data_IF_798368537532
#
_entry.id   IF_798368537532
#
_cell.length_a   1.000
_cell.length_b   1.000
_cell.length_c   1.000
_cell.angle_alpha   90.00
_cell.angle_beta   90.00
_cell.angle_gamma   90.00
#
_symmetry.space_group_name_H-M   'P 1'
#
loop_
_entity.id
_entity.type
_entity.pdbx_description
1 polymer ?
#
# COMPACT_ATOMS: atom_id res chain seq x y z
N UNK A 1 -13.20 -24.91 13.81
CA UNK A 1 -12.44 -24.44 14.99
C UNK A 1 -10.89 -23.92 13.95
N UNK A 2 -11.22 -22.30 14.20
CA UNK A 2 -10.09 -21.25 13.55
C UNK A 2 -9.14 -21.32 14.19
N UNK A 3 -7.73 -21.57 14.44
CA UNK A 3 -7.13 -20.78 15.53
C UNK A 3 -6.38 -19.75 15.53
N UNK A 4 -6.36 -19.11 16.14
CA UNK A 4 -6.31 -17.30 16.07
C UNK A 4 -4.59 -17.40 16.51
N UNK A 5 -3.89 -17.27 15.94
CA UNK A 5 -2.74 -17.04 15.91
C UNK A 5 -1.92 -15.83 16.45
N UNK A 6 -2.33 -15.56 17.55
CA UNK A 6 -1.55 -14.26 17.96
C UNK A 6 -0.78 -14.40 18.33
N UNK A 7 0.79 -14.29 17.96
CA UNK A 7 1.80 -14.37 18.58
C UNK A 7 2.82 -12.92 18.69
N UNK A 8 2.22 -12.66 20.02
CA UNK A 8 2.14 -11.64 19.93
C UNK A 8 3.85 -10.94 21.36
N UNK A 9 4.88 -11.25 20.07
CA UNK A 9 5.83 -10.96 20.57
C UNK A 9 6.06 -9.84 19.48
N UNK A 10 6.54 -8.40 20.39
CA UNK A 10 6.79 -7.58 19.42
C UNK A 10 8.39 -7.35 18.93
N UNK A 11 8.59 -7.71 17.92
CA UNK A 11 9.47 -8.15 17.21
C UNK A 11 10.55 -6.67 16.70
N UNK A 12 11.45 -6.30 17.06
CA UNK A 12 12.19 -5.26 16.81
C UNK A 12 11.56 -4.42 15.11
N UNK A 13 12.16 -3.53 15.10
CA UNK A 13 11.45 -2.53 13.49
C UNK A 13 9.99 -3.00 13.01
N UNK A 14 9.32 -3.43 13.86
CA UNK A 14 7.60 -3.21 13.40
C UNK A 14 7.37 -1.44 13.31
N UNK A 15 6.83 -0.90 12.24
CA UNK A 15 5.95 0.34 12.53
C UNK A 15 5.20 0.62 13.54
N UNK A 16 4.84 1.41 13.91
CA UNK A 16 3.38 2.13 14.78
C UNK A 16 2.28 1.72 14.24
N UNK A 17 1.78 1.05 14.80
CA UNK A 17 0.35 0.40 14.51
C UNK A 17 -0.88 1.64 14.42
N UNK A 18 -1.61 2.12 13.60
CA UNK A 18 -3.03 2.63 13.99
C UNK A 18 -3.68 2.75 15.55
N UNK A 19 -3.34 1.60 16.22
CA UNK A 19 -3.88 1.70 17.57
C UNK A 19 -2.67 2.36 18.79
N UNK A 20 -1.15 2.02 18.26
CA UNK A 20 -0.38 2.88 19.27
C UNK A 20 -0.25 4.39 19.03
N UNK A 21 -0.81 4.74 17.42
CA UNK A 21 -1.19 6.13 17.40
C UNK A 21 -1.92 7.00 18.11
N UNK A 22 -3.08 6.02 18.24
CA UNK A 22 -4.22 6.68 18.49
C UNK A 22 -3.74 7.01 20.15
N UNK A 23 -2.79 5.72 20.85
CA UNK A 23 -2.06 6.02 22.00
C UNK A 23 -1.29 6.95 22.16
N UNK A 24 -0.41 7.17 21.17
CA UNK A 24 0.53 8.49 21.66
C UNK A 24 -0.66 10.08 21.62
N UNK A 25 -0.95 9.96 20.63
CA UNK A 25 -2.42 10.85 20.83
C UNK A 25 -3.17 11.33 22.43
N UNK A 26 -3.72 10.63 22.61
CA UNK A 26 -4.00 10.30 24.42
C UNK A 26 -3.26 10.26 25.21
N UNK A 27 -2.25 9.76 24.96
CA UNK A 27 -1.25 10.38 26.02
C UNK A 27 -0.39 11.87 25.99
N UNK A 28 -0.39 12.19 25.16
CA UNK A 28 0.58 13.49 24.61
C UNK A 28 -0.84 14.69 25.21
N UNK A 29 -2.34 14.17 25.30
CA UNK A 29 -3.43 15.23 25.76
C UNK A 29 -3.44 15.28 27.06
N UNK A 30 -2.80 13.92 27.55
CA UNK A 30 -2.33 13.79 29.27
C UNK A 30 -1.31 14.52 29.55
N UNK A 31 -0.47 15.35 28.80
CA UNK A 31 1.07 15.97 28.66
C UNK A 31 1.77 14.79 29.05
N UNK A 32 2.01 13.91 28.94
CA UNK A 32 2.94 12.63 28.97
C UNK A 32 4.59 13.11 28.29
N UNK A 33 5.65 13.11 29.19
CA UNK A 33 6.70 13.24 27.90
C UNK A 33 6.86 12.14 27.34
N UNK A 34 7.69 11.94 26.07
CA UNK A 34 7.97 11.44 25.29
C UNK A 34 8.37 9.92 25.47
N UNK A 35 9.67 9.96 26.61
CA UNK A 35 10.08 8.82 26.78
C UNK A 35 9.26 8.13 27.61
N UNK A 36 8.65 8.87 28.55
CA UNK A 36 7.12 8.41 29.39
C UNK A 36 6.25 7.11 28.40
N UNK A 37 5.89 8.06 27.27
CA UNK A 37 5.15 6.82 26.02
C UNK A 37 5.86 5.60 25.86
N UNK A 38 6.97 6.00 24.92
CA UNK A 38 7.58 5.45 24.45
C UNK A 38 7.79 3.94 25.64
N UNK A 39 8.19 4.08 26.73
CA UNK A 39 8.30 2.95 28.12
C UNK A 39 7.08 2.36 27.77
N UNK A 40 5.52 3.10 27.53
CA UNK A 40 4.24 2.74 27.56
C UNK A 40 3.94 1.91 26.79
N UNK A 41 4.46 1.84 25.94
CA UNK A 41 3.92 1.36 24.34
C UNK A 41 5.52 0.34 24.34
N UNK A 42 6.17 0.08 24.91
CA UNK A 42 7.61 -0.39 24.47
C UNK A 42 8.80 -0.35 23.27
N UNK A 43 8.27 1.13 23.03
CA UNK A 43 8.94 1.59 21.72
C UNK A 43 10.37 2.08 22.05
N UNK A 44 10.97 2.46 21.16
CA UNK A 44 12.52 3.22 21.52
C UNK A 44 11.46 4.96 21.64
N UNK A 45 12.61 6.07 22.61
CA UNK A 45 12.28 7.18 22.56
C UNK A 45 12.34 7.73 20.90
N UNK A 46 13.32 7.64 20.31
CA UNK A 46 13.63 8.25 18.89
C UNK A 46 12.49 7.95 17.99
N UNK A 47 11.77 6.94 18.24
CA UNK A 47 10.38 6.64 17.20
C UNK A 47 8.99 7.51 17.67
N UNK A 48 8.98 7.33 18.87
CA UNK A 48 8.14 8.14 19.39
C UNK A 48 8.28 9.86 18.76
N UNK A 49 9.55 10.17 19.27
CA UNK A 49 9.73 11.72 18.95
C UNK A 49 9.83 11.91 17.50
N UNK A 50 10.14 11.23 16.23
CA UNK A 50 9.86 11.14 14.35
C UNK A 50 8.29 11.64 14.53
N UNK A 51 7.57 10.40 15.08
CA UNK A 51 6.15 9.94 14.79
C UNK A 51 5.66 11.55 15.50
N UNK A 52 6.15 11.98 16.12
CA UNK A 52 5.59 13.64 17.21
C UNK A 52 5.96 14.59 16.15
N UNK A 53 7.21 14.52 15.30
CA UNK A 53 7.42 15.60 14.58
C UNK A 53 6.53 15.53 13.35
N UNK A 54 6.53 14.36 12.84
CA UNK A 54 5.60 13.76 11.44
C UNK A 54 4.43 14.60 11.62
N UNK A 55 3.81 14.12 12.40
CA UNK A 55 2.15 14.16 12.60
C UNK A 55 1.85 15.41 13.45
N UNK A 56 2.39 16.10 13.53
CA UNK A 56 1.83 17.29 14.43
C UNK A 56 1.65 18.66 13.59
N UNK A 57 0.37 18.82 13.86
CA UNK A 57 -0.38 20.24 13.33
C UNK A 57 -0.52 21.62 14.26
N UNK A 58 0.56 22.65 13.80
CA UNK A 58 0.41 23.89 14.48
C UNK A 58 -1.59 24.50 14.57
N UNK A 59 -1.69 24.01 15.58
CA UNK A 59 -3.48 25.10 16.08
C UNK A 59 -2.29 26.55 16.41
N UNK A 60 -4.06 27.37 16.26
CA UNK A 60 -4.16 28.59 16.41
C UNK A 60 -4.90 28.85 17.21
N UNK A 61 -4.66 29.69 18.69
CA UNK A 61 -6.01 29.79 19.97
C UNK A 61 -5.82 31.46 19.80
N UNK A 62 -6.98 31.99 19.95
CA UNK A 62 -7.08 33.32 20.00
C UNK A 62 -7.78 33.42 21.52
N UNK A 63 -7.38 34.18 22.56
CA UNK A 63 -7.95 34.65 23.36
C UNK A 63 -8.15 36.15 23.28
N UNK A 64 -9.50 36.82 24.48
CA UNK A 64 -9.68 38.32 24.18
C UNK A 64 -9.82 38.17 25.80
N UNK A 65 -8.65 39.46 25.83
CA UNK A 65 -8.69 40.03 27.70
C UNK A 65 -8.94 41.59 27.46
N UNK A 66 -9.75 42.08 27.99
CA UNK A 66 -9.79 43.44 28.26
C UNK A 66 -9.71 43.90 26.70
N UNK A 67 -10.29 43.91 25.95
CA UNK A 67 -10.49 44.39 24.63
C UNK A 67 -9.05 44.52 23.41
N UNK A 68 -8.00 43.30 23.99
CA UNK A 68 -6.79 42.70 23.89
C UNK A 68 -6.96 41.49 23.36
N UNK A 69 -6.46 40.80 21.85
CA UNK A 69 -6.24 40.23 21.85
C UNK A 69 -5.14 38.87 21.61
N UNK A 70 -4.92 38.39 22.24
CA UNK A 70 -3.66 37.50 21.81
C UNK A 70 -3.78 35.88 21.21
N UNK A 71 -3.01 35.47 20.86
CA UNK A 71 -2.67 34.72 19.72
C UNK A 71 -1.71 33.56 19.90
N UNK A 72 -1.78 32.32 20.49
CA UNK A 72 -1.15 31.38 20.73
C UNK A 72 -0.72 30.36 19.43
N UNK A 73 0.47 29.58 19.47
CA UNK A 73 0.30 28.37 18.73
C UNK A 73 0.69 27.51 19.80
N UNK A 74 -0.30 26.13 19.02
CA UNK A 74 0.20 24.97 20.07
C UNK A 74 0.21 24.05 18.57
N UNK A 75 1.66 22.88 18.78
CA UNK A 75 1.89 21.98 18.13
C UNK A 75 1.27 21.00 19.04
N UNK A 76 0.08 20.16 18.04
CA UNK A 76 -0.46 19.06 18.28
C UNK A 76 -0.50 18.08 17.64
N UNK A 77 -0.22 16.75 18.15
CA UNK A 77 -0.28 15.59 17.41
C UNK A 77 -1.81 14.66 17.15
N UNK A 78 -1.56 14.19 15.90
CA UNK A 78 -2.61 13.58 15.59
C UNK A 78 -2.74 12.41 14.89
N UNK A 79 -3.05 11.58 15.58
CA UNK A 79 -3.29 10.38 15.14
C UNK A 79 -3.81 9.84 13.80
N UNK A 80 -4.76 10.58 13.13
CA UNK A 80 -5.21 10.46 11.84
C UNK A 80 -4.78 10.81 10.73
N UNK A 81 -3.59 12.11 11.22
CA UNK A 81 -3.17 13.05 10.22
C UNK A 81 -1.78 11.52 10.27
N UNK A 82 -1.08 11.14 11.66
CA UNK A 82 -0.27 10.21 11.01
C UNK A 82 -0.77 8.87 10.30
N UNK A 83 -1.83 8.59 10.62
CA UNK A 83 -2.18 7.51 9.51
C UNK A 83 -2.05 7.84 8.02
N UNK A 84 -2.64 8.90 7.36
CA UNK A 84 -2.59 9.29 6.67
C UNK A 84 -1.12 9.44 5.54
N UNK A 85 0.05 10.07 6.41
CA UNK A 85 1.02 10.31 5.97
C UNK A 85 1.50 8.46 5.63
N UNK A 86 1.23 7.63 7.01
CA UNK A 86 1.89 6.61 6.71
C UNK A 86 1.16 5.54 5.58
N UNK A 87 0.18 5.72 5.21
CA UNK A 87 -0.70 5.32 4.34
C UNK A 87 0.12 5.62 2.79
N UNK A 88 -0.32 7.30 2.87
CA UNK A 88 0.39 7.72 1.36
C UNK A 88 2.16 7.07 1.13
N UNK A 89 2.68 7.24 2.27
CA UNK A 89 4.08 6.72 1.99
C UNK A 89 4.17 4.92 1.86
N UNK A 90 3.08 4.61 2.10
CA UNK A 90 2.95 3.27 2.56
C UNK A 90 2.86 2.85 0.34
N UNK A 91 1.91 3.18 0.28
CA UNK A 91 1.50 3.27 -1.90
C UNK A 91 2.52 3.77 -1.85
N UNK A 92 3.49 4.37 -1.89
CA UNK A 92 4.77 4.94 -2.78
C UNK A 92 5.84 3.63 -2.31
N UNK A 93 5.75 2.79 -1.53
CA UNK A 93 6.68 1.64 -1.17
C UNK A 93 6.50 0.48 -2.03
N UNK A 94 7.95 -0.02 -2.64
CA UNK A 94 7.83 -1.17 -3.99
C UNK A 94 8.36 -0.77 -5.24
N UNK A 95 8.69 -1.80 -6.07
CA UNK A 95 8.66 -1.87 -7.02
C UNK A 95 7.26 -1.53 -8.33
N UNK A 96 7.30 -0.34 -8.61
CA UNK A 96 6.29 -0.20 -9.88
C UNK A 96 6.43 -0.83 -10.56
N UNK A 97 4.79 -1.55 -10.92
CA UNK A 97 4.39 -2.53 -11.57
C UNK A 97 4.56 -2.33 -13.43
N UNK A 98 5.57 -3.20 -13.73
CA UNK A 98 5.50 -2.68 -15.28
C UNK A 98 4.44 -1.74 -15.91
N UNK A 99 2.96 -2.81 -16.03
CA UNK A 99 1.65 -2.59 -17.00
C UNK A 99 1.67 -0.56 -16.43
N UNK A 100 2.50 -0.47 -15.78
CA UNK A 100 2.12 1.15 -15.59
C UNK A 100 2.69 1.96 -16.34
N UNK A 101 3.58 1.55 -17.34
CA UNK A 101 4.48 2.24 -18.21
C UNK A 101 4.45 1.70 -19.57
N UNK A 102 3.42 0.75 -19.59
CA UNK A 102 3.57 -0.18 -21.06
C UNK A 102 1.97 0.03 -21.86
N UNK A 103 1.44 0.93 -21.70
CA UNK A 103 -0.24 1.63 -21.78
C UNK A 103 -0.17 0.61 -23.35
N UNK A 104 0.97 0.75 -24.50
CA UNK A 104 1.09 0.87 -25.80
C UNK A 104 0.72 -0.77 -26.09
N UNK A 105 1.54 -1.64 -25.28
CA UNK A 105 1.56 -2.67 -25.42
C UNK A 105 0.54 -3.45 -24.78
N UNK A 106 0.06 -3.16 -23.55
CA UNK A 106 -1.52 -3.54 -23.02
C UNK A 106 -2.08 -3.31 -24.02
N UNK A 107 -2.69 -2.49 -25.18
CA UNK A 107 -4.21 -1.64 -25.97
C UNK A 107 -4.12 -2.88 -27.07
N UNK A 108 -2.40 -2.79 -27.97
CA UNK A 108 -1.78 -3.26 -29.06
C UNK A 108 -2.03 -5.62 -28.70
N UNK A 109 -1.44 -6.19 -26.72
CA UNK A 109 -1.93 -7.25 -26.55
C UNK A 109 -3.42 -7.63 -26.87
N UNK A 110 -4.11 -6.67 -25.81
CA UNK A 110 -5.66 -6.42 -26.06
C UNK A 110 -5.99 -6.71 -27.52
N UNK A 111 -5.96 -5.71 -28.20
CA UNK A 111 -6.28 -6.04 -29.48
C UNK A 111 -6.28 -7.47 -30.36
N UNK A 112 -4.82 -7.72 -30.00
CA UNK A 112 -4.57 -9.24 -30.55
C UNK A 112 -5.16 -10.39 -29.92
N UNK A 113 -5.49 -10.21 -28.89
CA UNK A 113 -5.93 -11.36 -27.99
C UNK A 113 -7.43 -11.39 -28.57
N UNK A 114 -7.88 -10.24 -28.09
CA UNK A 114 -9.87 -9.91 -28.76
C UNK A 114 -10.52 -10.30 -29.95
N UNK A 115 -9.45 -9.68 -30.77
CA UNK A 115 -10.07 -9.80 -31.72
C UNK A 115 -9.09 -11.00 -32.54
N UNK A 116 -8.26 -11.22 -32.98
CA UNK A 116 -7.06 -11.63 -33.77
C UNK A 116 -6.50 -13.65 -33.09
N UNK A 117 -7.79 -13.28 -32.08
CA UNK A 117 -7.68 -14.78 -30.63
C UNK A 117 -6.22 -15.45 -30.53
N UNK A 118 -5.37 -14.31 -30.54
CA UNK A 118 -3.97 -14.88 -29.73
C UNK A 118 -3.71 -15.55 -29.01
N UNK A 119 -2.75 -16.39 -28.39
CA UNK A 119 -2.71 -16.56 -27.25
C UNK A 119 -1.84 -15.81 -26.84
N UNK A 120 -1.60 -15.64 -25.24
CA UNK A 120 -0.82 -14.73 -25.03
C UNK A 120 0.62 -14.77 -25.38
N UNK A 121 1.17 -16.57 -24.83
CA UNK A 121 2.58 -16.73 -25.46
C UNK A 121 2.65 -16.30 -27.11
N UNK A 122 1.40 -16.44 -27.69
CA UNK A 122 2.03 -16.12 -29.03
C UNK A 122 2.10 -14.07 -28.87
N UNK A 123 1.62 -13.31 -28.52
CA UNK A 123 1.67 -11.50 -27.94
C UNK A 123 2.95 -11.60 -27.65
N UNK A 124 3.37 -12.43 -26.43
CA UNK A 124 4.77 -12.02 -25.73
C UNK A 124 6.11 -12.09 -26.63
N UNK A 125 5.79 -13.56 -27.46
CA UNK A 125 7.12 -13.48 -28.26
C UNK A 125 7.04 -12.55 -29.57
N UNK A 126 5.67 -12.22 -30.26
CA UNK A 126 5.45 -11.23 -31.32
C UNK A 126 5.97 -9.82 -31.06
N UNK A 127 5.55 -9.74 -29.70
CA UNK A 127 5.90 -8.51 -29.20
C UNK A 127 7.81 -8.20 -29.19
N UNK A 128 8.25 -8.97 -29.17
CA UNK A 128 9.89 -9.09 -29.24
C UNK A 128 10.08 -8.60 -30.38
N UNK A 129 9.53 -8.41 -31.52
CA UNK A 129 9.95 -8.05 -32.79
C UNK A 129 9.17 -6.47 -32.94
N UNK A 130 8.51 -5.86 -32.16
CA UNK A 130 7.85 -4.87 -32.28
C UNK A 130 7.91 -3.79 -31.57
N UNK A 131 8.97 -4.34 -29.82
CA UNK A 131 8.84 -3.61 -28.59
C UNK A 131 10.08 -3.48 -27.90
N UNK A 132 10.23 -2.93 -26.94
CA UNK A 132 11.91 -2.74 -26.14
C UNK A 132 11.46 -3.91 -25.41
N UNK A 133 12.39 -4.62 -24.72
CA UNK A 133 12.43 -5.64 -24.20
C UNK A 133 12.36 -5.50 -22.71
N UNK A 134 12.22 -3.77 -22.24
CA UNK A 134 12.35 -3.78 -20.99
C UNK A 134 10.78 -3.56 -20.35
N UNK A 135 10.06 -2.96 -21.90
CA UNK A 135 7.90 -3.21 -21.57
C UNK A 135 7.62 -4.19 -21.95
N UNK A 136 8.12 -5.70 -22.17
CA UNK A 136 7.53 -6.88 -22.74
C UNK A 136 7.53 -7.82 -21.55
N UNK A 137 6.79 -8.13 -20.40
CA UNK A 137 6.49 -8.75 -19.68
C UNK A 137 6.77 -10.23 -20.07
N UNK A 138 6.85 -11.18 -19.10
CA UNK A 138 6.98 -12.08 -19.56
C UNK A 138 5.92 -12.96 -19.59
N UNK A 139 5.51 -14.12 -20.20
CA UNK A 139 3.96 -14.89 -20.17
C UNK A 139 3.23 -15.13 -18.94
N UNK A 140 3.98 -15.14 -17.64
CA UNK A 140 3.38 -15.88 -16.05
C UNK A 140 3.04 -14.55 -16.11
N UNK A 141 3.43 -13.04 -16.28
CA UNK A 141 3.54 -12.27 -15.88
C UNK A 141 2.28 -11.39 -16.90
N UNK A 142 1.92 -11.58 -17.82
CA UNK A 142 0.62 -11.50 -19.00
C UNK A 142 -0.54 -11.96 -18.47
N UNK A 143 -0.22 -13.55 -18.02
CA UNK A 143 -1.40 -13.99 -17.36
C UNK A 143 -1.95 -13.55 -16.24
N UNK A 144 -0.96 -12.98 -15.31
CA UNK A 144 -1.18 -12.37 -14.41
C UNK A 144 -2.07 -11.08 -14.26
N UNK A 145 -1.93 -10.32 -15.46
CA UNK A 145 -2.00 -8.95 -15.67
C UNK A 145 -3.52 -9.51 -15.58
N UNK A 146 -4.09 -10.22 -16.73
CA UNK A 146 -5.15 -10.96 -17.41
C UNK A 146 -6.03 -11.18 -16.01
N UNK A 147 -5.49 -12.40 -15.12
CA UNK A 147 -6.16 -12.53 -14.09
C UNK A 147 -6.63 -11.67 -12.83
N UNK A 148 -5.91 -10.46 -12.74
CA UNK A 148 -5.69 -9.35 -11.82
C UNK A 148 -6.69 -8.17 -12.83
N UNK A 149 -7.07 -8.57 -13.40
CA UNK A 149 -8.50 -7.48 -14.41
C UNK A 149 -7.44 -6.23 -14.63
N UNK A 150 -6.38 -6.46 -15.03
CA UNK A 150 -5.16 -4.96 -15.60
C UNK A 150 -5.41 -4.86 -16.86
N UNK A 151 -6.07 -5.81 -17.72
CA UNK A 151 -6.30 -5.48 -19.16
C UNK A 151 -7.53 -5.93 -19.59
N UNK A 152 -8.18 -5.34 -20.72
CA UNK A 152 -9.49 -5.33 -21.29
C UNK A 152 -9.57 -6.98 -21.41
N UNK A 153 -8.43 -7.98 -21.39
CA UNK A 153 -8.73 -9.22 -22.10
C UNK A 153 -9.03 -9.75 -20.95
N UNK A 154 -9.98 -10.81 -20.43
CA UNK A 154 -10.22 -11.84 -19.56
C UNK A 154 -10.24 -13.22 -20.06
N UNK A 155 -10.09 -14.44 -18.72
CA UNK A 155 -10.18 -15.33 -19.23
C UNK A 155 -10.95 -16.36 -20.04
N UNK A 156 -12.08 -15.80 -19.75
CA UNK A 156 -13.28 -15.96 -20.71
C UNK A 156 -12.91 -16.06 -22.51
N UNK A 157 -12.20 -15.14 -22.95
CA UNK A 157 -11.78 -14.51 -23.83
C UNK A 157 -10.60 -15.35 -24.35
N UNK A 158 -9.80 -16.29 -23.29
CA UNK A 158 -8.85 -17.15 -24.17
C UNK A 158 -9.08 -18.72 -23.94
N UNK A 159 -9.74 -18.89 -25.35
CA UNK A 159 -10.22 -20.12 -25.85
C UNK A 159 -9.43 -21.44 -25.16
N UNK A 160 -8.20 -21.54 -24.92
CA UNK A 160 -7.31 -22.57 -24.52
C UNK A 160 -7.48 -22.44 -22.70
N UNK A 161 -7.99 -21.64 -21.94
CA UNK A 161 -7.90 -21.64 -21.00
C UNK A 161 -9.04 -22.04 -20.36
N UNK A 162 -10.20 -22.23 -20.60
CA UNK A 162 -11.49 -22.89 -20.22
C UNK A 162 -11.65 -24.18 -20.30
N UNK A 163 -10.47 -24.78 -21.16
CA UNK A 163 -10.40 -26.12 -21.59
C UNK A 163 -9.11 -27.18 -20.51
N UNK A 164 -8.82 -26.47 -19.70
CA UNK A 164 -7.39 -26.86 -18.97
C UNK A 164 -8.23 -27.07 -17.26
N UNK A 165 -7.90 -28.74 -16.75
CA UNK A 165 -8.49 -28.65 -15.67
C UNK A 165 -7.11 -27.78 -14.68
N UNK A 166 -8.12 -27.14 -14.11
CA UNK A 166 -6.92 -25.91 -12.63
C UNK A 166 -6.17 -27.17 -12.26
N UNK A 167 -4.58 -27.03 -12.04
CA UNK A 167 -3.58 -27.95 -11.17
C UNK A 167 -4.37 -27.82 -9.90
N UNK A 168 -4.17 -29.11 -8.59
CA UNK A 168 -4.70 -29.08 -7.24
C UNK A 168 -4.07 -28.13 -6.71
N UNK A 169 -2.91 -27.37 -6.94
CA UNK A 169 -2.09 -26.70 -6.23
C UNK A 169 -2.30 -25.40 -5.56
N UNK A 170 -3.26 -24.71 -5.11
CA UNK A 170 -2.83 -23.01 -4.43
C UNK A 170 -2.04 -23.55 -3.49
N UNK A 171 -0.76 -23.03 -4.47
CA UNK A 171 0.34 -22.48 -3.32
C UNK A 171 -0.16 -20.79 -2.94
N UNK A 172 -0.19 -20.87 -1.57
CA UNK A 172 -0.59 -19.33 -0.56
C UNK A 172 -1.27 -18.43 -0.95
N UNK A 173 -2.37 -18.12 -0.78
CA UNK A 173 -3.42 -17.39 -0.90
C UNK A 173 -1.90 -16.32 -0.67
N UNK A 174 -1.28 -15.22 -0.78
CA UNK A 174 -1.12 -13.57 0.03
C UNK A 174 -2.40 -13.25 -0.26
N UNK A 175 -3.39 -12.57 0.90
CA UNK A 175 -4.38 -12.11 0.41
C UNK A 175 -3.49 -10.51 0.50
N UNK A 176 -3.63 -9.90 0.18
CA UNK A 176 -3.80 -8.37 0.38
C UNK A 176 -5.32 -7.74 0.73
N UNK A 177 -5.26 -7.94 2.12
CA UNK A 177 -6.56 -6.85 1.88
C UNK A 177 -6.44 -5.29 1.97
N UNK A 178 -6.96 -5.01 1.01
CA UNK A 178 -7.36 -3.69 0.62
C UNK A 178 -8.20 -2.96 2.15
#
# INVERSE_FOLDING_TARGET
>A
MTHVDNNTESRKSKHLTYGEMKKIEAYKALDLSNRKIASLLGRSPQTINNAINTASVTQKSQQKQNGKTYTYYKKVYSAELHHDIYLRNRANCGRRPKWVETERFTEWADRKMLEDKWSPDTVVNKAMDLFDPAIIPSTSTLYNWIDSGIMRTKNIDLLEKVGRKPRSTKGRVLFLFL
#
